data_IF_494143091510
#
_entry.id   IF_494143091510
#
_cell.length_a   1.000
_cell.length_b   1.000
_cell.length_c   1.000
_cell.angle_alpha   90.00
_cell.angle_beta   90.00
_cell.angle_gamma   90.00
#
_symmetry.space_group_name_H-M   'P 1'
#
loop_
_entity.id
_entity.type
_entity.pdbx_description
1 polymer ?
#
# COMPACT_ATOMS: atom_id res chain seq x y z
N UNK A 1 -25.37 7.46 24.62
CA UNK A 1 -24.94 7.26 23.19
C UNK A 1 -25.38 8.14 21.98
N UNK A 2 -26.86 9.14 22.48
CA UNK A 2 -27.14 9.91 21.31
C UNK A 2 -26.29 11.44 21.59
N UNK A 3 -25.74 11.28 22.90
CA UNK A 3 -24.97 13.01 23.54
C UNK A 3 -23.94 12.73 22.94
N UNK A 4 -23.25 11.46 22.21
CA UNK A 4 -21.95 11.05 21.80
C UNK A 4 -22.26 11.94 20.48
N UNK A 5 -22.98 11.09 19.82
CA UNK A 5 -22.91 11.35 18.48
C UNK A 5 -23.25 13.10 17.98
N UNK A 6 -24.23 14.00 18.86
CA UNK A 6 -24.09 15.23 18.84
C UNK A 6 -23.25 15.99 19.72
N UNK A 7 -22.17 15.66 19.68
CA UNK A 7 -20.79 16.59 20.31
C UNK A 7 -19.65 16.04 18.95
N UNK A 8 -20.10 15.46 18.34
CA UNK A 8 -19.19 14.75 17.62
C UNK A 8 -18.84 16.22 16.40
N UNK A 9 -17.84 16.66 16.23
CA UNK A 9 -17.45 17.24 15.02
C UNK A 9 -17.59 16.79 13.64
N UNK A 10 -18.69 16.83 13.01
CA UNK A 10 -18.44 15.87 11.70
C UNK A 10 -17.67 16.33 10.82
N UNK A 11 -17.73 17.88 10.70
CA UNK A 11 -16.16 18.26 9.46
C UNK A 11 -15.25 17.41 9.84
N UNK A 12 -14.92 17.38 10.96
CA UNK A 12 -13.44 16.39 11.03
C UNK A 12 -13.42 15.30 10.88
N UNK A 13 -14.62 14.68 11.16
CA UNK A 13 -15.01 12.97 10.53
C UNK A 13 -15.04 13.08 9.26
N UNK A 14 -15.59 14.19 8.99
CA UNK A 14 -15.70 14.32 6.99
C UNK A 14 -14.41 14.51 6.30
N UNK A 15 -13.56 15.30 6.76
CA UNK A 15 -12.28 15.34 6.69
C UNK A 15 -10.96 14.15 7.01
N UNK A 16 -11.16 13.25 8.14
CA UNK A 16 -10.63 12.51 8.16
C UNK A 16 -10.74 11.23 7.32
N UNK A 17 -12.20 10.69 7.03
CA UNK A 17 -12.80 10.10 5.76
C UNK A 17 -12.44 10.09 4.72
N UNK A 18 -12.41 11.80 4.29
CA UNK A 18 -11.88 12.23 2.89
C UNK A 18 -10.65 12.05 2.73
N UNK A 19 -9.27 12.59 3.54
CA UNK A 19 -8.19 11.70 3.56
C UNK A 19 -7.79 10.80 3.22
N UNK A 20 -8.49 9.44 4.12
CA UNK A 20 -8.51 8.20 4.31
C UNK A 20 -8.88 7.79 3.02
N UNK A 21 -9.54 8.47 2.30
CA UNK A 21 -10.06 7.45 1.49
C UNK A 21 -9.27 8.19 -0.08
N UNK A 22 -8.81 9.56 -0.34
CA UNK A 22 -7.67 9.89 -1.26
C UNK A 22 -6.12 9.16 -0.95
N UNK A 23 -5.83 9.21 0.35
CA UNK A 23 -4.36 8.53 0.71
C UNK A 23 -4.63 6.78 0.97
N UNK A 24 -5.65 6.36 0.73
CA UNK A 24 -6.31 4.71 1.02
C UNK A 24 -6.16 4.21 -0.34
N UNK A 25 -6.88 5.20 -1.56
CA UNK A 25 -6.63 4.27 -3.16
C UNK A 25 -5.58 3.61 -3.81
N UNK A 26 -4.54 3.70 -3.01
CA UNK A 26 -3.03 2.75 -3.04
C UNK A 26 -3.67 1.77 -2.75
N UNK A 27 -3.32 1.21 -1.55
CA UNK A 27 -3.95 0.48 -0.53
C UNK A 27 -4.95 -0.74 -1.01
N UNK A 28 -5.79 -0.36 -1.94
CA UNK A 28 -7.10 -0.90 -2.41
C UNK A 28 -6.46 -1.41 -3.68
N UNK A 29 -5.26 -1.11 -4.38
CA UNK A 29 -4.47 -1.82 -5.04
C UNK A 29 -3.51 -2.45 -4.62
N UNK A 30 -3.00 -2.57 -3.84
CA UNK A 30 -2.39 -3.57 -2.75
C UNK A 30 -3.19 -4.81 -2.60
N UNK A 31 -4.19 -4.10 -2.04
CA UNK A 31 -4.95 -5.59 -1.42
C UNK A 31 -5.45 -6.11 -2.88
N UNK A 32 -6.00 -5.71 -3.72
CA UNK A 32 -6.51 -6.69 -4.73
C UNK A 32 -5.05 -7.51 -5.43
N UNK A 33 -3.88 -7.02 -5.42
CA UNK A 33 -2.65 -7.46 -5.59
C UNK A 33 -2.28 -8.36 -5.09
N UNK A 34 -2.37 -8.42 -4.00
CA UNK A 34 -1.90 -9.37 -2.76
C UNK A 34 -3.24 -10.53 -3.23
N UNK A 35 -4.52 -10.24 -3.34
CA UNK A 35 -5.80 -11.27 -3.23
C UNK A 35 -5.93 -11.74 -4.75
N UNK A 36 -4.88 -11.33 -5.57
CA UNK A 36 -5.46 -11.74 -7.05
C UNK A 36 -5.23 -13.38 -7.34
N UNK A 37 -4.41 -13.94 -6.68
CA UNK A 37 -3.64 -15.58 -7.14
C UNK A 37 -4.92 -16.28 -5.39
N UNK A 38 -5.67 -16.00 -5.07
CA UNK A 38 -6.41 -16.89 -3.96
C UNK A 38 -7.64 -17.65 -4.99
N UNK A 39 -7.88 -18.32 -4.29
CA UNK A 39 -9.12 -19.15 -4.82
C UNK A 39 -10.37 -18.35 -4.43
N UNK A 40 -11.17 -18.35 -5.82
CA UNK A 40 -12.25 -17.24 -5.54
C UNK A 40 -13.09 -16.95 -4.04
N UNK A 41 -13.67 -18.51 -3.75
CA UNK A 41 -14.19 -18.58 -2.21
C UNK A 41 -13.24 -17.91 -1.02
N UNK A 42 -11.98 -17.70 -1.16
CA UNK A 42 -11.02 -17.03 -0.50
C UNK A 42 -10.56 -15.32 -0.56
N UNK A 43 -10.96 -14.86 -1.54
CA UNK A 43 -10.32 -13.32 -2.30
C UNK A 43 -11.02 -12.59 -1.35
N UNK A 44 -12.40 -12.11 -1.04
CA UNK A 44 -13.14 -11.95 -0.18
C UNK A 44 -12.76 -11.79 1.11
N UNK A 45 -12.25 -13.13 1.97
CA UNK A 45 -11.77 -13.38 3.02
C UNK A 45 -10.20 -12.68 2.94
N UNK A 46 -9.80 -12.91 1.89
CA UNK A 46 -8.22 -11.57 2.02
C UNK A 46 -8.60 -10.58 2.04
N UNK A 47 -9.51 -9.96 1.43
CA UNK A 47 -9.60 -9.05 1.22
C UNK A 47 -9.96 -7.85 2.61
N UNK A 48 -11.27 -8.39 3.21
CA UNK A 48 -11.54 -8.32 4.70
C UNK A 48 -10.66 -8.19 5.84
N UNK A 49 -10.21 -9.50 5.62
CA UNK A 49 -8.66 -9.88 6.65
C UNK A 49 -7.90 -8.92 6.51
N UNK A 50 -6.96 -8.67 5.44
CA UNK A 50 -6.78 -7.82 4.74
C UNK A 50 -6.56 -6.24 5.58
N UNK A 51 -7.85 -5.98 4.88
CA UNK A 51 -8.34 -4.54 5.20
C UNK A 51 -8.26 -4.53 6.89
N UNK A 52 -9.14 -5.17 7.47
CA UNK A 52 -8.99 -5.08 8.90
C UNK A 52 -8.09 -5.19 9.76
N UNK A 53 -6.84 -5.86 9.74
CA UNK A 53 -5.38 -5.83 9.78
C UNK A 53 -4.94 -4.68 9.70
N UNK A 54 -5.25 -4.44 8.24
CA UNK A 54 -3.81 -2.89 8.57
C UNK A 54 -5.12 -1.72 8.52
N UNK A 55 -6.14 -1.55 9.36
CA UNK A 55 -6.97 -0.73 9.38
C UNK A 55 -6.27 -0.84 11.36
N UNK A 56 -6.46 -2.04 12.11
CA UNK A 56 -6.26 -1.96 13.45
C UNK A 56 -4.89 -1.37 13.71
N UNK A 57 -3.98 -1.71 12.88
CA UNK A 57 -2.52 -1.68 12.72
C UNK A 57 -2.60 0.59 12.59
N UNK A 58 -3.20 0.57 11.84
CA UNK A 58 -3.17 1.99 11.40
C UNK A 58 -3.86 2.98 12.50
N UNK A 59 -4.57 2.72 13.13
CA UNK A 59 -5.03 3.04 14.52
C UNK A 59 -4.09 3.13 15.84
N UNK A 60 -3.20 2.13 15.72
CA UNK A 60 -2.72 1.82 16.50
C UNK A 60 -0.96 2.74 16.27
N UNK A 61 -1.06 2.75 15.23
CA UNK A 61 0.12 3.98 14.20
C UNK A 61 0.23 5.35 14.37
N UNK A 62 -1.22 5.72 14.66
CA UNK A 62 -1.88 7.05 15.08
C UNK A 62 -1.46 7.31 16.39
N UNK A 63 -1.68 6.77 17.21
CA UNK A 63 -1.24 6.85 18.51
C UNK A 63 0.14 7.14 18.80
N UNK A 64 1.41 6.58 17.57
CA UNK A 64 2.72 6.85 17.58
C UNK A 64 3.55 7.61 16.88
N UNK A 65 2.49 8.31 15.99
CA UNK A 65 2.57 8.92 14.81
C UNK A 65 3.87 10.05 14.73
N UNK A 66 3.83 10.69 16.00
CA UNK A 66 4.95 11.59 16.02
C UNK A 66 6.71 10.98 16.20
N UNK A 67 6.56 10.02 17.10
CA UNK A 67 7.59 9.24 17.32
C UNK A 67 8.25 8.04 16.01
N UNK A 68 7.44 7.62 15.69
CA UNK A 68 7.56 7.48 14.34
C UNK A 68 8.25 8.09 13.21
N UNK A 69 8.01 9.10 13.30
CA UNK A 69 8.21 10.16 11.88
C UNK A 69 9.69 10.40 12.55
N UNK A 70 10.75 10.79 13.97
CA UNK A 70 11.29 11.25 14.02
C UNK A 70 12.64 9.54 13.96
N UNK A 71 12.45 8.82 13.56
CA UNK A 71 13.01 7.61 13.68
C UNK A 71 13.69 7.40 12.77
N UNK A 72 15.18 7.89 12.51
CA UNK A 72 16.37 7.46 11.41
C UNK A 72 15.92 6.00 10.63
N UNK A 73 16.40 6.26 9.11
CA UNK A 73 15.84 4.85 8.06
C UNK A 73 14.59 4.13 8.31
N UNK A 74 13.92 4.19 9.22
CA UNK A 74 12.36 3.69 9.15
C UNK A 74 11.87 3.88 7.43
N UNK A 75 11.69 5.11 7.30
CA UNK A 75 11.21 5.31 5.42
C UNK A 75 12.07 4.40 4.30
N UNK A 76 13.40 4.30 4.63
CA UNK A 76 14.56 3.33 3.90
C UNK A 76 13.97 2.03 4.04
N UNK A 77 13.92 1.46 4.89
CA UNK A 77 13.57 0.70 5.32
C UNK A 77 12.09 -0.04 4.70
N UNK A 78 11.08 0.35 5.14
CA UNK A 78 9.88 0.68 4.16
C UNK A 78 9.69 0.72 3.18
N UNK A 79 10.49 1.69 2.51
CA UNK A 79 10.70 2.19 1.19
C UNK A 79 11.39 1.13 0.13
N UNK A 80 12.12 0.05 0.68
CA UNK A 80 13.01 -1.03 -0.09
C UNK A 80 11.90 -2.31 0.26
N UNK A 81 11.43 -2.55 1.37
CA UNK A 81 10.24 -3.46 1.55
C UNK A 81 8.96 -2.78 0.12
N UNK A 82 8.28 -2.03 0.50
CA UNK A 82 7.31 -1.82 -0.65
C UNK A 82 7.97 -1.94 -2.02
N UNK A 83 9.12 -1.87 -2.48
CA UNK A 83 9.87 -1.99 -3.96
C UNK A 83 10.19 -3.77 -3.50
N UNK A 84 10.30 -4.29 -2.78
CA UNK A 84 10.42 -5.96 -2.49
C UNK A 84 9.11 -6.28 -2.86
N UNK A 85 8.24 -5.77 -2.18
CA UNK A 85 6.69 -6.57 -2.39
C UNK A 85 6.12 -6.26 -3.84
N UNK A 86 6.20 -4.93 -4.28
CA UNK A 86 6.17 -5.17 -5.67
C UNK A 86 6.81 -5.84 -6.76
N UNK A 87 7.74 -5.73 -6.35
CA UNK A 87 8.55 -7.20 -7.12
C UNK A 87 8.08 -8.42 -6.89
N UNK A 88 7.97 -8.42 -5.82
CA UNK A 88 7.68 -10.15 -5.42
C UNK A 88 6.07 -10.39 -6.35
N UNK A 89 5.03 -9.42 -5.98
CA UNK A 89 3.63 -9.19 -6.31
C UNK A 89 3.41 -9.37 -7.94
N UNK A 90 4.54 -8.85 -8.62
CA UNK A 90 4.60 -8.89 -9.98
C UNK A 90 5.28 -10.36 -10.47
N UNK A 91 6.41 -11.23 -9.88
CA UNK A 91 6.31 -12.37 -10.07
C UNK A 91 5.85 -13.32 -9.79
N UNK A 92 4.79 -13.06 -9.23
CA UNK A 92 3.94 -14.07 -8.46
C UNK A 92 2.89 -14.74 -9.27
N UNK A 93 3.52 -14.75 -10.84
CA UNK A 93 2.72 -14.86 -12.24
C UNK A 93 2.21 -16.85 -12.04
N UNK A 94 1.58 -17.10 -11.22
CA UNK A 94 0.94 -18.46 -11.12
C UNK A 94 2.06 -19.51 -11.35
N UNK A 95 2.72 -19.43 -10.68
CA UNK A 95 4.04 -20.64 -10.57
C UNK A 95 3.07 -22.10 -10.27
N UNK A 96 2.89 -22.55 -11.06
CA UNK A 96 2.41 -24.24 -10.27
C UNK A 96 2.73 -25.12 -8.82
N UNK A 97 2.90 -24.09 -7.70
CA UNK A 97 3.14 -24.45 -6.39
C UNK A 97 1.29 -25.69 -5.71
N UNK A 98 0.89 -26.19 -6.64
CA UNK A 98 0.39 -27.53 -6.49
C UNK A 98 -0.27 -27.72 -5.32
N UNK A 99 0.89 -27.45 -3.90
CA UNK A 99 0.70 -28.55 -2.87
C UNK A 99 0.22 -27.25 -1.71
N UNK A 100 0.56 -25.86 -2.00
CA UNK A 100 0.71 -25.10 -1.14
C UNK A 100 -1.07 -24.57 -0.79
N UNK A 101 -1.59 -25.37 1.13
CA UNK A 101 -2.84 -25.53 0.93
C UNK A 101 -3.62 -23.50 1.03
N UNK A 102 -4.71 -23.72 0.27
CA UNK A 102 -5.74 -22.29 0.43
C UNK A 102 -5.28 -21.28 1.59
N UNK A 103 -5.16 -22.29 2.59
CA UNK A 103 -5.32 -21.78 4.11
C UNK A 103 -3.55 -20.58 4.44
N UNK A 104 -2.57 -21.68 3.92
CA UNK A 104 -1.37 -20.83 3.43
C UNK A 104 -1.01 -19.54 2.81
N UNK A 105 -1.73 -19.87 1.29
CA UNK A 105 -2.17 -18.57 0.71
C UNK A 105 -2.88 -17.74 0.90
N UNK A 106 -3.67 -17.51 1.80
CA UNK A 106 -4.68 -16.46 2.63
C UNK A 106 -3.99 -15.92 3.47
N UNK A 107 -3.39 -16.27 4.59
CA UNK A 107 -2.51 -15.68 5.17
C UNK A 107 -1.12 -14.92 4.63
N UNK A 108 -0.72 -15.42 3.84
CA UNK A 108 0.14 -14.76 2.95
C UNK A 108 -0.19 -13.66 2.78
N UNK A 109 -1.17 -13.31 2.24
CA UNK A 109 -2.06 -12.50 1.25
C UNK A 109 -2.10 -11.35 2.29
N UNK A 110 -2.50 -12.17 3.32
CA UNK A 110 -3.32 -11.35 4.46
C UNK A 110 -2.37 -10.39 5.33
N UNK A 111 -1.04 -11.43 5.50
CA UNK A 111 0.23 -10.35 5.87
C UNK A 111 0.77 -9.66 4.97
N UNK A 112 0.87 -9.94 3.60
CA UNK A 112 1.69 -8.74 2.31
C UNK A 112 0.65 -7.51 2.61
N UNK A 113 -0.64 -8.02 2.92
CA UNK A 113 -1.57 -6.55 3.19
C UNK A 113 -1.29 -5.76 4.07
N UNK A 114 -0.73 -6.31 5.34
CA UNK A 114 -0.92 -5.73 6.43
C UNK A 114 0.72 -5.00 6.58
N UNK A 115 1.52 -5.72 5.85
CA UNK A 115 2.56 -5.17 5.79
C UNK A 115 2.85 -3.91 5.33
N UNK A 116 2.54 -4.06 3.88
CA UNK A 116 2.51 -2.70 3.34
C UNK A 116 1.53 -1.73 3.45
N UNK A 117 0.29 -1.96 4.17
CA UNK A 117 -0.40 -0.95 4.74
C UNK A 117 0.77 -0.37 5.57
N UNK A 118 1.32 -1.29 6.80
CA UNK A 118 2.22 -0.34 7.65
C UNK A 118 3.06 0.25 7.27
N UNK A 119 3.64 0.41 6.19
CA UNK A 119 4.64 1.09 5.61
C UNK A 119 4.17 2.32 4.84
N UNK A 120 3.46 2.09 4.39
CA UNK A 120 2.38 3.29 3.39
C UNK A 120 1.69 4.53 4.66
N UNK A 121 1.11 3.96 5.63
CA UNK A 121 0.44 4.75 6.82
C UNK A 121 1.96 5.45 7.43
N UNK A 122 2.87 4.93 7.51
CA UNK A 122 3.86 5.88 7.88
C UNK A 122 3.96 7.62 7.54
N UNK A 123 3.79 7.83 6.18
CA UNK A 123 3.14 9.13 5.59
C UNK A 123 2.23 9.34 5.96
N UNK A 124 0.88 8.32 6.18
CA UNK A 124 -0.53 8.75 6.25
C UNK A 124 -0.79 9.41 7.08
N UNK A 125 -0.60 9.00 8.19
CA UNK A 125 -0.67 8.91 9.67
C UNK A 125 -1.00 10.26 9.99
N UNK A 126 0.42 11.28 9.57
CA UNK A 126 0.83 12.57 9.87
C UNK A 126 -0.67 13.73 9.01
N UNK A 127 -1.05 13.31 8.19
CA UNK A 127 -2.42 13.49 7.50
C UNK A 127 -4.04 13.55 8.51
N UNK A 128 -3.67 12.43 8.71
CA UNK A 128 -4.45 11.79 9.67
C UNK A 128 -4.35 12.63 11.19
N UNK A 129 -3.54 12.82 11.67
CA UNK A 129 -2.96 13.03 12.91
C UNK A 129 -3.37 14.20 12.71
N UNK A 130 -2.84 15.44 11.72
CA UNK A 130 -2.85 17.12 12.25
C UNK A 130 -4.86 17.03 11.43
N UNK A 131 -5.46 16.29 10.87
CA UNK A 131 -6.94 16.35 10.51
C UNK A 131 -7.78 16.14 12.50
N UNK A 132 -7.00 15.52 12.77
CA UNK A 132 -7.66 15.00 14.34
C UNK A 132 -7.20 16.14 15.18
N UNK A 133 -6.16 16.77 15.31
CA UNK A 133 -5.93 18.20 16.10
C UNK A 133 -6.86 19.02 16.20
N UNK A 134 -7.65 19.29 15.02
CA UNK A 134 -8.81 20.19 15.10
C UNK A 134 -10.27 19.65 16.00
N UNK A 135 -10.07 18.57 16.65
CA UNK A 135 -11.11 18.24 17.38
C UNK A 135 -10.74 18.69 18.61
N UNK A 136 -11.64 18.17 19.88
CA UNK A 136 -11.39 18.51 20.89
C UNK A 136 -10.51 17.44 21.52
N UNK A 137 -9.45 17.53 22.84
CA UNK A 137 -8.45 16.59 23.00
C UNK A 137 -9.10 15.28 23.29
N UNK A 138 -10.31 15.02 24.08
CA UNK A 138 -10.84 14.09 24.88
C UNK A 138 -11.27 13.09 23.58
N UNK A 139 -11.89 13.62 22.18
CA UNK A 139 -12.34 12.81 21.70
C UNK A 139 -11.58 12.60 19.81
N UNK A 140 -10.05 12.61 19.67
CA UNK A 140 -9.59 12.74 19.07
C UNK A 140 -8.90 11.39 18.50
N UNK A 141 -8.53 10.47 19.44
CA UNK A 141 -8.61 9.03 18.95
C UNK A 141 -9.97 8.38 18.73
N UNK A 142 -10.99 8.89 19.05
CA UNK A 142 -12.48 7.86 18.75
C UNK A 142 -12.77 8.49 17.71
N UNK A 143 -12.26 9.81 17.63
CA UNK A 143 -12.57 10.35 15.70
C UNK A 143 -12.32 9.85 14.44
N UNK A 144 -10.79 9.59 15.32
CA UNK A 144 -10.05 8.59 13.99
C UNK A 144 -10.37 7.58 13.55
N UNK A 145 -10.41 6.77 14.74
CA UNK A 145 -10.74 5.54 14.56
C UNK A 145 -12.47 5.18 13.92
N UNK A 146 -13.24 5.70 14.08
CA UNK A 146 -14.43 6.21 13.49
C UNK A 146 -14.21 6.70 12.09
N UNK A 147 -13.88 7.51 11.92
CA UNK A 147 -13.37 7.80 10.67
C UNK A 147 -12.87 6.72 9.11
N UNK A 148 -11.93 6.24 10.45
CA UNK A 148 -10.90 4.93 9.42
C UNK A 148 -11.91 4.53 9.19
N UNK A 149 -12.87 3.30 10.31
CA UNK A 149 -13.81 2.49 10.06
C UNK A 149 -14.50 2.69 9.26
N UNK A 150 -15.02 4.12 8.98
CA UNK A 150 -16.37 4.60 7.72
C UNK A 150 -15.52 4.03 6.45
N UNK A 151 -14.28 4.08 6.07
CA UNK A 151 -13.57 3.88 4.95
C UNK A 151 -13.90 2.80 5.05
N UNK A 152 -13.72 1.69 5.59
CA UNK A 152 -13.73 0.09 5.21
C UNK A 152 -14.35 -0.37 3.97
N UNK A 153 -15.80 0.10 4.06
CA UNK A 153 -16.56 -0.67 2.58
C UNK A 153 -15.69 0.35 2.02
N UNK A 154 -15.70 1.25 1.21
CA UNK A 154 -14.81 2.03 0.31
C UNK A 154 -13.58 1.04 -0.23
N UNK A 155 -13.14 1.02 0.71
CA UNK A 155 -11.71 -0.11 0.55
C UNK A 155 -12.02 -0.87 0.02
N UNK A 156 -12.84 -1.87 0.41
CA UNK A 156 -12.76 -3.14 0.66
C UNK A 156 -14.00 -3.57 -0.95
N UNK A 157 -15.16 -2.17 -1.29
CA UNK A 157 -14.97 -2.31 -2.76
C UNK A 157 -14.49 -2.38 -3.75
N UNK A 158 -13.78 -0.71 -3.64
CA UNK A 158 -12.79 -0.71 -4.04
C UNK A 158 -11.67 -1.70 -4.65
N UNK A 159 -11.08 -2.32 -3.92
CA UNK A 159 -10.36 -3.70 -4.24
C UNK A 159 -10.53 -4.64 -4.74
N UNK A 160 -12.68 -4.82 -4.59
CA UNK A 160 -12.88 -6.06 -5.73
C UNK A 160 -13.33 -5.31 -6.83
N UNK A 161 -13.35 -4.35 -7.17
CA UNK A 161 -13.60 -3.38 -8.56
C UNK A 161 -11.80 -3.82 -8.90
N UNK A 162 -11.03 -3.29 -8.22
CA UNK A 162 -9.92 -3.32 -9.15
C UNK A 162 -9.34 -4.81 -9.20
N UNK A 163 -9.46 -5.79 -8.32
CA UNK A 163 -9.57 -7.03 -8.66
C UNK A 163 -9.76 -7.35 -9.70
N UNK A 164 -11.50 -6.98 -10.38
CA UNK A 164 -12.36 -7.54 -11.67
C UNK A 164 -11.34 -7.23 -12.60
N UNK A 165 -11.21 -5.65 -12.65
CA UNK A 165 -10.65 -4.88 -13.98
C UNK A 165 -8.74 -5.67 -14.02
N UNK A 166 -8.36 -6.12 -12.54
CA UNK A 166 -7.09 -6.72 -13.25
C UNK A 166 -7.58 -8.31 -13.88
N UNK A 167 -8.12 -8.88 -13.38
CA UNK A 167 -8.41 -10.09 -14.87
C UNK A 167 -8.73 -9.95 -15.84
N UNK A 168 -9.15 -8.43 -15.88
CA UNK A 168 -9.57 -8.34 -17.41
C UNK A 168 -8.88 -7.42 -18.22
N UNK A 169 -7.51 -6.87 -17.61
CA UNK A 169 -6.46 -6.15 -17.76
C UNK A 169 -5.30 -6.39 -17.11
N UNK A 170 -3.99 -7.30 -18.02
CA UNK A 170 -3.20 -7.86 -16.85
C UNK A 170 -2.31 -6.45 -16.95
N UNK A 171 -1.95 -5.19 -17.60
CA UNK A 171 -1.19 -4.48 -17.33
C UNK A 171 -1.42 -3.32 -16.64
N UNK A 172 -2.97 -3.41 -15.69
CA UNK A 172 -2.68 -2.94 -14.29
C UNK A 172 -2.43 -3.58 -13.37
N UNK A 173 -1.97 -5.25 -13.46
CA UNK A 173 -0.74 -5.77 -12.33
C UNK A 173 -0.04 -4.86 -12.27
N UNK A 174 1.06 -4.82 -13.95
CA UNK A 174 2.18 -3.99 -14.14
C UNK A 174 2.52 -2.82 -13.27
N UNK A 175 1.02 -2.33 -13.72
CA UNK A 175 0.24 -0.56 -13.57
C UNK A 175 0.44 -0.80 -11.44
N UNK A 176 0.29 -1.57 -11.04
CA UNK A 176 -0.01 -1.49 -9.60
C UNK A 176 1.55 -2.00 -9.00
N UNK A 177 1.95 -2.30 -9.41
CA UNK A 177 3.44 -2.87 -8.31
C UNK A 177 4.47 -1.70 -9.27
N UNK A 178 4.41 -1.19 -10.39
CA UNK A 178 5.00 -0.03 -10.58
C UNK A 178 5.04 1.29 -9.31
N UNK A 179 3.47 1.19 -9.71
CA UNK A 179 3.33 2.53 -8.26
C UNK A 179 3.40 1.92 -6.70
N UNK A 180 4.10 0.61 -6.25
CA UNK A 180 4.28 0.39 -5.18
C UNK A 180 5.88 0.55 -5.07
N UNK A 181 6.71 0.63 -6.48
CA UNK A 181 7.92 1.04 -6.49
C UNK A 181 8.51 2.52 -6.31
N UNK A 182 7.41 3.40 -7.13
CA UNK A 182 7.13 4.53 -7.06
C UNK A 182 6.94 5.05 -5.46
N UNK A 183 6.15 4.74 -4.85
CA UNK A 183 5.74 5.22 -3.57
C UNK A 183 7.30 4.62 -2.54
N UNK A 184 7.63 3.17 -2.76
CA UNK A 184 8.91 2.88 -2.13
C UNK A 184 10.35 3.78 -1.96
N UNK A 185 10.31 4.11 -3.63
CA UNK A 185 11.75 5.25 -3.98
C UNK A 185 11.25 6.91 -3.24
N UNK A 186 10.24 6.99 -3.75
CA UNK A 186 9.78 8.31 -3.18
C UNK A 186 9.90 8.22 -1.61
N UNK A 187 9.65 7.27 -0.81
CA UNK A 187 9.22 7.33 0.45
C UNK A 187 11.15 6.90 1.49
N UNK A 188 12.15 6.85 0.43
CA UNK A 188 13.55 6.60 0.83
C UNK A 188 14.29 7.68 0.43
N UNK A 189 13.57 8.48 0.09
CA UNK A 189 14.33 10.23 -0.21
C UNK A 189 14.14 11.08 1.05
N UNK A 190 13.18 10.76 0.97
CA UNK A 190 12.22 11.65 2.55
C UNK A 190 12.36 11.10 4.11
N UNK A 191 13.59 10.01 4.41
CA UNK A 191 13.75 10.22 5.39
C UNK A 191 14.49 10.51 5.99
N UNK A 192 14.34 10.83 7.40
CA UNK A 192 15.10 12.35 7.91
C UNK A 192 16.56 11.85 7.93
N UNK A 193 16.82 10.50 7.79
CA UNK A 193 18.60 10.21 8.04
C UNK A 193 18.89 11.02 6.44
N UNK A 194 18.33 10.78 5.38
CA UNK A 194 19.31 11.64 3.94
C UNK A 194 18.23 12.65 3.67
N UNK A 195 17.19 13.14 3.92
CA UNK A 195 16.74 14.13 3.49
C UNK A 195 17.41 15.53 3.08
N UNK A 196 18.09 15.77 3.91
CA UNK A 196 18.79 17.38 3.87
C UNK A 196 19.95 16.99 2.54
N UNK A 197 20.57 15.49 2.37
CA UNK A 197 21.60 15.31 1.11
C UNK A 197 20.65 15.20 0.06
N UNK A 198 19.62 14.65 0.02
CA UNK A 198 18.78 14.40 -1.13
C UNK A 198 18.09 15.27 -1.78
N UNK A 199 17.68 16.77 -1.06
CA UNK A 199 17.37 17.77 -1.30
C UNK A 199 18.00 18.40 -1.96
N UNK A 200 19.66 18.52 -1.10
CA UNK A 200 20.91 19.45 -1.70
C UNK A 200 21.38 18.76 -3.28
N UNK A 201 21.50 17.65 -3.44
CA UNK A 201 22.09 16.91 -4.88
C UNK A 201 21.21 16.30 -5.66
N UNK A 202 19.56 15.76 -5.26
CA UNK A 202 19.11 15.71 -6.59
C UNK A 202 18.15 16.62 -6.55
N UNK A 203 18.11 16.30 -8.31
CA UNK A 203 16.57 16.77 -8.32
C UNK A 203 15.58 16.26 -7.76
N UNK A 204 14.53 16.73 -7.04
CA UNK A 204 13.85 15.77 -6.39
C UNK A 204 12.45 15.59 -7.41
N UNK A 205 12.31 16.80 -8.01
CA UNK A 205 11.15 16.11 -8.37
C UNK A 205 11.41 16.64 -10.64
N UNK A 206 11.59 15.29 -11.03
CA UNK A 206 11.62 15.14 -12.51
C UNK A 206 10.54 16.13 -13.25
N UNK A 207 9.67 15.97 -12.94
CA UNK A 207 8.73 17.02 -13.77
C UNK A 207 7.61 17.85 -12.88
N UNK A 208 7.46 19.05 -13.06
CA UNK A 208 6.41 19.61 -12.51
C UNK A 208 5.20 20.25 -13.38
N UNK A 209 4.04 18.93 -13.19
CA UNK A 209 3.37 19.69 -13.82
C UNK A 209 2.13 21.24 -12.95
N UNK A 210 2.75 22.32 -12.88
CA UNK A 210 2.24 23.06 -12.77
C UNK A 210 0.93 23.52 -12.81
N UNK A 211 0.07 23.09 -13.87
CA UNK A 211 -1.45 23.47 -14.00
C UNK A 211 -2.03 22.41 -13.27
N UNK A 212 -1.29 21.56 -12.62
CA UNK A 212 -2.31 20.47 -12.19
C UNK A 212 -1.60 19.70 -10.60
N UNK A 213 -0.74 20.58 -10.54
CA UNK A 213 -0.18 20.43 -8.86
C UNK A 213 0.72 18.81 -9.14
N UNK A 214 0.74 17.93 -9.73
CA UNK A 214 1.35 16.83 -9.86
C UNK A 214 3.00 16.88 -10.23
N UNK A 215 3.90 16.46 -9.04
CA UNK A 215 5.26 16.22 -9.15
C UNK A 215 5.05 15.13 -9.27
N UNK A 216 6.26 14.67 -9.81
CA UNK A 216 6.92 13.03 -10.09
C UNK A 216 8.16 13.04 -9.28
N UNK A 217 8.37 12.43 -7.87
CA UNK A 217 9.52 12.07 -7.89
C UNK A 217 10.47 11.65 -8.59
N UNK A 218 11.90 11.73 -8.60
CA UNK A 218 12.71 10.79 -9.18
C UNK A 218 13.27 9.60 -8.52
N UNK A 219 13.21 9.85 -7.39
CA UNK A 219 13.34 8.52 -6.61
C UNK A 219 12.15 7.65 -6.96
N UNK A 220 10.96 7.98 -6.82
CA UNK A 220 10.22 7.51 -7.18
C UNK A 220 10.09 6.84 -8.48
N UNK A 221 10.20 7.32 -8.96
CA UNK A 221 10.25 7.05 -10.74
C UNK A 221 11.56 6.41 -11.13
N UNK A 222 12.67 6.14 -10.56
CA UNK A 222 13.69 4.77 -10.35
C UNK A 222 12.87 3.30 -9.65
N UNK A 223 12.49 4.15 -8.61
CA UNK A 223 12.08 2.75 -7.83
C UNK A 223 10.78 2.09 -9.12
N UNK A 224 10.17 2.81 -9.70
CA UNK A 224 8.85 2.21 -10.77
C UNK A 224 9.57 1.64 -11.30
N UNK A 225 10.78 1.77 -12.14
CA UNK A 225 11.30 1.49 -13.11
C UNK A 225 12.17 0.20 -13.26
N UNK A 226 12.73 0.07 -11.68
CA UNK A 226 13.01 -0.79 -11.48
C UNK A 226 12.15 -2.20 -10.92
N UNK A 227 11.53 -1.62 -10.24
CA UNK A 227 10.07 -3.26 -10.12
C UNK A 227 9.81 -3.47 -11.57
N UNK A 228 9.53 -2.57 -12.52
CA UNK A 228 9.12 -3.09 -13.68
C UNK A 228 9.81 -3.87 -14.62
N UNK A 229 11.49 -3.50 -14.98
CA UNK A 229 12.62 -4.43 -15.51
C UNK A 229 12.37 -5.39 -14.98
N UNK A 230 12.73 -5.51 -13.48
CA UNK A 230 13.18 -6.40 -12.73
C UNK A 230 12.19 -7.40 -12.87
N UNK A 231 10.53 -7.23 -12.91
CA UNK A 231 9.95 -8.31 -12.96
C UNK A 231 9.65 -8.98 -14.65
N UNK A 232 9.99 -7.44 -15.47
CA UNK A 232 9.84 -7.77 -17.08
C UNK A 232 11.02 -9.23 -17.25
N UNK A 233 11.92 -8.93 -16.65
CA UNK A 233 13.58 -9.80 -17.05
C UNK A 233 13.46 -11.04 -16.15
N UNK A 234 12.70 -10.84 -14.62
CA UNK A 234 12.65 -12.16 -14.39
C UNK A 234 11.09 -13.00 -15.08
N UNK A 235 10.25 -12.42 -14.91
CA UNK A 235 9.10 -13.31 -16.21
C UNK A 235 9.50 -13.94 -17.66
N UNK A 236 10.83 -13.55 -18.12
CA UNK A 236 11.54 -14.22 -19.25
C UNK A 236 12.25 -15.18 -19.67
N UNK A 237 12.83 -15.42 -18.21
CA UNK A 237 13.62 -17.21 -17.87
C UNK A 237 12.91 -18.11 -17.87
N UNK A 238 13.36 -18.96 -19.20
CA UNK A 238 12.70 -20.00 -19.80
C UNK A 238 12.41 -21.13 -18.46
N UNK A 239 11.26 -21.26 -18.17
CA UNK A 239 11.19 -22.95 -17.55
C UNK A 239 12.31 -23.93 -17.55
N UNK A 240 13.39 -24.66 -16.92
CA UNK A 240 13.49 -25.56 -17.51
C UNK A 240 12.72 -26.59 -18.87
N UNK A 241 13.73 -26.55 -19.71
CA UNK A 241 12.64 -27.78 -20.69
C UNK A 241 12.85 -28.91 -19.60
N UNK A 242 11.84 -29.55 -19.62
CA UNK A 242 11.82 -31.19 -19.34
C UNK A 242 12.64 -31.99 -20.52
N UNK A 243 14.03 -32.31 -20.07
CA UNK A 243 15.04 -33.26 -20.67
C UNK A 243 14.16 -34.34 -20.91
N UNK A 244 13.22 -34.24 -21.75
CA UNK A 244 12.70 -35.59 -22.28
C UNK A 244 14.31 -36.75 -22.38
N UNK A 245 13.92 -37.93 -21.72
CA UNK A 245 14.25 -39.22 -21.75
C UNK A 245 14.34 -39.59 -23.17
N UNK A 246 15.87 -39.36 -23.92
CA UNK A 246 15.67 -39.70 -25.02
C UNK A 246 15.83 -41.37 -25.23
N UNK A 247 14.86 -41.55 -25.65
CA UNK A 247 14.59 -43.57 -25.70
C UNK A 247 16.01 -44.08 -25.65
N UNK A 248 16.55 -44.94 -25.33
CA UNK A 248 17.59 -45.91 -25.69
C UNK A 248 16.77 -47.26 -25.98
#
# INVERSE_FOLDING_TARGET
>A
MLEFFQHLNWLVVGQIILIDILLGGDNAIVIALACRHLPEHLRMKGIVGGALGAIVLRVVLIAFAVTLLSVPYLKIIGGILLIWIGMKLLLDEGGDDEEIDGGSRLMTAIKTVIVADLVMSIDNVIAVAAAAEQAHADHKMILVAFGIMVSIPVVIWGSSIILKVMHKFPAVVTLGAALLGYLGGSMISHDVAIVDWTTQNLPMDLLKFHDIGVHLSLTGTIGAILVVVIGAWASKKPTPEEETPEAA
#
